data_IF_288972931822
#
_entry.id   IF_288972931822
#
_cell.length_a   1.000
_cell.length_b   1.000
_cell.length_c   1.000
_cell.angle_alpha   90.00
_cell.angle_beta   90.00
_cell.angle_gamma   90.00
#
_symmetry.space_group_name_H-M   'P 1'
#
loop_
_entity.id
_entity.type
_entity.pdbx_description
1 polymer ?
#
# COMPACT_ATOMS: atom_id res chain seq x y z
N UNK A 1 -7.06 -0.72 3.56
CA UNK A 1 -7.67 -1.99 3.62
C UNK A 1 -9.11 -1.80 2.43
N UNK A 2 -9.43 -2.81 2.03
CA UNK A 2 -10.46 -2.67 1.16
C UNK A 2 -10.93 -4.01 0.43
N UNK A 3 -12.73 -4.00 -0.07
CA UNK A 3 -13.16 -5.27 -0.63
C UNK A 3 -13.28 -4.98 -1.66
N UNK A 4 -12.84 -6.17 -2.73
CA UNK A 4 -12.71 -6.10 -4.19
C UNK A 4 -14.40 -6.33 -4.46
N UNK A 5 -14.39 -5.77 -5.73
CA UNK A 5 -15.77 -5.55 -6.67
C UNK A 5 -15.71 -6.76 -7.73
N UNK A 6 -14.63 -5.94 -8.77
CA UNK A 6 -14.24 -6.56 -9.66
C UNK A 6 -12.93 -6.23 -10.29
N UNK A 7 -12.09 -7.07 -10.61
CA UNK A 7 -10.68 -6.58 -10.94
C UNK A 7 -10.46 -6.99 -12.55
N UNK A 8 -10.21 -6.03 -13.38
CA UNK A 8 -9.98 -6.31 -14.84
C UNK A 8 -8.60 -6.14 -14.92
N UNK A 9 -8.63 -5.91 -16.21
CA UNK A 9 -7.00 -5.79 -16.56
C UNK A 9 -6.54 -4.53 -16.35
N UNK A 10 -7.59 -3.25 -16.33
CA UNK A 10 -7.38 -2.22 -16.60
C UNK A 10 -6.49 -1.41 -15.23
N UNK A 11 -7.39 -2.26 -14.21
CA UNK A 11 -7.06 -2.09 -12.80
C UNK A 11 -5.48 -2.92 -12.49
N UNK A 12 -5.15 -3.91 -13.14
CA UNK A 12 -4.12 -4.68 -12.97
C UNK A 12 -2.92 -3.67 -13.77
N UNK A 13 -3.29 -3.36 -14.69
CA UNK A 13 -2.22 -2.20 -15.37
C UNK A 13 -1.62 -0.87 -14.24
N UNK A 14 -3.09 -0.33 -13.63
CA UNK A 14 -2.64 0.26 -12.98
C UNK A 14 -2.27 0.30 -11.48
N UNK A 15 -2.83 -0.56 -11.34
CA UNK A 15 -1.78 -1.18 -9.50
C UNK A 15 0.01 -1.44 -9.87
N UNK A 16 -0.05 -1.87 -11.04
CA UNK A 16 1.40 -1.67 -11.19
C UNK A 16 2.28 -0.69 -11.32
N UNK A 17 1.51 0.04 -12.21
CA UNK A 17 2.12 1.73 -12.17
C UNK A 17 2.19 2.34 -11.36
N UNK A 18 1.32 1.91 -9.88
CA UNK A 18 1.38 2.87 -9.00
C UNK A 18 2.48 1.51 -7.83
N UNK A 19 2.56 0.44 -8.40
CA UNK A 19 3.45 -0.38 -7.41
C UNK A 19 5.04 0.12 -7.76
N UNK A 20 5.10 0.44 -9.05
CA UNK A 20 6.54 0.96 -9.55
C UNK A 20 6.64 2.19 -9.16
N UNK A 21 5.75 3.18 -9.51
CA UNK A 21 6.21 4.43 -8.74
C UNK A 21 6.28 4.75 -7.24
N UNK A 22 5.42 3.88 -6.39
CA UNK A 22 6.13 3.72 -5.19
C UNK A 22 7.81 3.55 -4.93
N UNK A 23 7.96 2.15 -6.07
CA UNK A 23 9.33 1.70 -5.35
C UNK A 23 10.04 2.93 -5.85
N UNK A 24 9.99 4.06 -6.63
CA UNK A 24 10.80 5.08 -7.34
C UNK A 24 10.91 5.85 -6.80
N UNK A 25 10.45 6.21 -5.87
CA UNK A 25 10.04 7.43 -4.80
C UNK A 25 10.85 7.44 -3.67
N UNK A 26 11.97 8.32 -3.21
CA UNK A 26 13.01 8.48 -2.19
C UNK A 26 12.14 8.55 -0.94
N UNK A 27 12.48 7.60 -0.02
CA UNK A 27 11.64 7.49 1.16
C UNK A 27 10.52 6.08 1.04
N UNK A 28 10.48 5.75 0.13
CA UNK A 28 9.93 4.24 0.16
C UNK A 28 10.77 3.42 0.94
N UNK A 29 9.90 2.55 1.61
CA UNK A 29 10.35 1.39 2.65
C UNK A 29 10.24 -0.10 2.04
N UNK A 30 9.57 -0.11 2.06
CA UNK A 30 8.78 -1.02 1.37
C UNK A 30 7.24 -1.25 1.73
N UNK A 31 6.43 -2.11 1.32
CA UNK A 31 4.90 -2.53 1.63
C UNK A 31 4.68 -4.33 2.03
N UNK A 32 3.47 -4.30 2.38
CA UNK A 32 2.71 -5.37 2.68
C UNK A 32 1.41 -5.75 2.33
N UNK A 33 1.07 -6.75 1.68
CA UNK A 33 -0.14 -7.03 1.79
C UNK A 33 -0.73 -8.61 2.37
N UNK A 34 -1.94 -8.14 3.05
CA UNK A 34 -2.89 -9.28 3.55
C UNK A 34 -4.14 -9.40 3.07
N UNK A 35 -4.35 -10.78 3.05
CA UNK A 35 -5.71 -10.52 3.12
C UNK A 35 -6.19 -11.91 4.18
N UNK A 36 -7.60 -11.17 4.37
CA UNK A 36 -8.21 -12.66 5.43
C UNK A 36 -9.57 -12.80 4.53
N UNK A 37 -9.10 -14.51 4.38
CA UNK A 37 -10.09 -15.07 3.62
C UNK A 37 -11.55 -15.54 3.87
N UNK A 38 -11.61 -15.07 5.28
CA UNK A 38 -13.44 -15.40 5.87
C UNK A 38 -13.78 -13.93 4.99
N UNK A 39 -13.83 -13.24 4.98
CA UNK A 39 -14.16 -11.60 4.48
C UNK A 39 -14.05 -11.35 2.94
N UNK A 40 -12.77 -12.01 2.40
CA UNK A 40 -11.89 -11.06 1.15
C UNK A 40 -11.43 -9.86 1.13
N UNK A 41 -11.44 -9.24 2.24
CA UNK A 41 -10.87 -7.62 3.08
C UNK A 41 -9.36 -7.77 2.74
N UNK A 42 -8.85 -6.68 1.73
CA UNK A 42 -6.91 -6.60 1.70
C UNK A 42 -6.73 -5.76 2.39
N UNK A 43 -5.80 -5.61 3.15
CA UNK A 43 -5.31 -4.56 4.24
C UNK A 43 -3.54 -4.60 3.17
N UNK A 44 -3.09 -3.42 2.22
CA UNK A 44 -1.64 -2.94 2.10
C UNK A 44 -1.46 -1.96 3.10
N UNK A 45 -0.16 -2.75 3.42
CA UNK A 45 0.59 -1.63 4.45
C UNK A 45 1.66 -1.12 3.41
N UNK A 46 2.04 0.50 3.33
CA UNK A 46 3.46 0.82 3.15
C UNK A 46 3.61 1.86 4.08
N UNK A 47 5.36 1.42 4.04
CA UNK A 47 5.91 2.12 4.68
C UNK A 47 6.98 3.15 4.26
N UNK A 48 6.95 4.56 4.81
CA UNK A 48 7.74 5.71 4.06
C UNK A 48 8.38 5.72 5.37
N UNK A 49 9.63 6.26 4.92
CA UNK A 49 10.50 7.11 5.75
C UNK A 49 10.20 8.91 6.46
N UNK A 50 8.94 9.49 5.45
CA UNK A 50 8.90 10.49 6.09
C UNK A 50 7.27 10.95 5.48
N UNK A 51 6.89 11.83 5.58
CA UNK A 51 5.43 12.30 5.03
C UNK A 51 5.26 12.66 4.15
N UNK A 52 6.29 13.81 3.44
CA UNK A 52 6.66 14.04 2.47
C UNK A 52 6.80 13.13 1.44
N UNK A 53 7.42 11.68 1.45
CA UNK A 53 7.64 10.88 0.83
C UNK A 53 5.95 10.25 0.26
N UNK A 54 5.30 10.10 1.34
CA UNK A 54 4.06 9.60 1.35
C UNK A 54 3.14 10.58 0.14
N UNK A 55 3.20 11.79 0.68
CA UNK A 55 2.65 12.70 -0.26
C UNK A 55 2.76 12.80 -1.77
N UNK A 56 4.24 12.28 -1.71
CA UNK A 56 4.50 12.45 -3.54
C UNK A 56 3.68 11.47 -4.09
N UNK A 57 4.13 9.94 -3.63
CA UNK A 57 3.03 9.37 -4.22
C UNK A 57 1.52 9.85 -4.23
N UNK A 58 0.97 10.09 -3.29
CA UNK A 58 -0.55 10.78 -3.33
C UNK A 58 -0.77 11.46 -4.19
N UNK A 59 0.22 12.38 -5.39
CA UNK A 59 -0.03 13.55 -6.01
C UNK A 59 0.24 12.64 -7.41
N UNK A 60 0.94 11.29 -7.62
CA UNK A 60 1.22 10.77 -8.65
C UNK A 60 0.08 10.42 -9.80
N UNK A 61 0.75 11.19 -10.67
CA UNK A 61 -0.99 11.07 -11.77
C UNK A 61 -1.51 9.39 -11.98
N UNK A 62 -0.59 8.42 -11.28
CA UNK A 62 -0.97 7.44 -11.67
C UNK A 62 -2.10 6.87 -10.60
N UNK A 63 -1.52 7.27 -8.92
CA UNK A 63 -2.30 7.14 -8.25
C UNK A 63 -3.88 8.31 -7.86
N UNK A 64 -3.56 9.01 -8.59
CA UNK A 64 -4.55 9.78 -8.72
C UNK A 64 -5.67 9.05 -9.98
N UNK A 65 -5.66 8.83 -10.89
CA UNK A 65 -5.97 7.58 -11.72
C UNK A 65 -6.85 6.69 -10.71
N UNK A 66 -5.71 6.06 -10.29
CA UNK A 66 -6.59 5.50 -9.45
C UNK A 66 -7.68 5.61 -8.58
N UNK A 67 -7.29 6.43 -7.76
CA UNK A 67 -8.85 6.99 -6.85
C UNK A 67 -9.98 7.67 -8.17
N UNK A 68 -9.84 8.20 -8.67
CA UNK A 68 -10.87 8.62 -9.62
C UNK A 68 -11.75 7.14 -9.94
N UNK A 69 -11.27 5.93 -10.79
CA UNK A 69 -11.92 5.28 -11.24
C UNK A 69 -11.93 3.91 -9.69
N UNK A 70 -11.47 4.22 -8.18
CA UNK A 70 -11.76 2.80 -7.37
C UNK A 70 -13.39 2.34 -7.24
N UNK A 71 -14.34 2.95 -7.36
CA UNK A 71 -15.46 2.73 -7.49
C UNK A 71 -15.38 1.45 -8.34
N UNK A 72 -14.95 1.39 -9.81
CA UNK A 72 -15.34 0.68 -10.38
C UNK A 72 -14.85 -1.26 -10.16
N UNK A 73 -13.84 -0.69 -9.28
CA UNK A 73 -12.97 -2.10 -8.82
C UNK A 73 -13.36 -2.34 -6.95
N UNK A 74 -13.57 -1.41 -6.18
CA UNK A 74 -13.63 -1.45 -4.70
C UNK A 74 -15.16 -1.29 -4.65
N UNK A 75 -15.33 -3.02 -3.89
CA UNK A 75 -16.76 -2.52 -2.92
C UNK A 75 -17.07 -1.63 -1.61
N UNK A 76 -15.69 -1.43 -0.79
CA UNK A 76 -15.32 0.01 -0.17
C UNK A 76 -13.97 -0.26 0.27
N UNK A 77 -13.44 0.76 0.89
CA UNK A 77 -11.94 0.89 1.22
C UNK A 77 -12.07 1.77 2.23
N UNK A 78 -10.98 1.86 2.45
CA UNK A 78 -10.24 2.86 3.93
C UNK A 78 -9.00 2.91 4.31
N UNK A 79 -8.32 4.20 3.88
CA UNK A 79 -7.05 4.45 4.30
C UNK A 79 -6.92 5.25 5.47
N UNK A 80 -5.93 4.77 6.27
CA UNK A 80 -5.44 4.85 7.22
C UNK A 80 -3.87 5.53 7.45
N UNK A 81 -3.76 6.57 7.78
CA UNK A 81 -2.36 7.15 7.62
C UNK A 81 -1.78 7.56 9.53
N UNK A 82 -0.79 6.65 9.33
CA UNK A 82 -0.38 6.33 10.84
C UNK A 82 1.39 6.95 11.00
N UNK A 83 1.95 7.18 12.03
CA UNK A 83 3.31 7.21 12.40
C UNK A 83 3.80 6.21 12.95
N UNK A 84 4.85 5.57 13.20
CA UNK A 84 5.32 4.51 13.39
C UNK A 84 6.62 4.90 15.00
N UNK A 85 5.59 4.49 16.00
CA UNK A 85 6.60 5.46 17.01
C UNK A 85 7.50 4.26 17.33
N UNK A 86 7.38 3.25 17.12
CA UNK A 86 8.36 2.09 17.66
C UNK A 86 8.35 0.64 16.79
N UNK A 87 9.29 0.32 16.44
CA UNK A 87 9.63 -1.37 16.04
C UNK A 87 10.53 -1.68 16.53
N UNK A 88 10.21 -2.79 16.82
CA UNK A 88 11.24 -3.79 17.49
C UNK A 88 10.81 -5.60 17.00
N UNK A 89 11.73 -6.17 17.47
CA UNK A 89 11.59 -8.09 17.30
C UNK A 89 12.88 -8.10 17.44
N UNK A 90 12.50 -10.04 17.37
CA UNK A 90 13.83 -10.67 17.57
C UNK A 90 14.55 -10.69 15.87
N UNK A 91 15.53 -11.38 15.44
CA UNK A 91 16.25 -11.36 14.43
C UNK A 91 15.75 -12.98 13.44
N UNK A 92 14.50 -13.54 13.98
CA UNK A 92 13.98 -14.36 13.17
C UNK A 92 13.03 -13.63 12.07
N UNK A 93 13.38 -15.16 11.14
CA UNK A 93 12.73 -14.52 9.98
C UNK A 93 11.24 -14.14 9.79
N UNK A 94 10.79 -13.13 8.85
CA UNK A 94 9.41 -12.91 8.63
C UNK A 94 9.11 -12.62 7.08
N UNK A 95 9.14 -14.22 6.15
CA UNK A 95 8.97 -13.78 4.90
C UNK A 95 7.55 -12.69 4.48
N UNK A 96 7.92 -11.89 3.43
CA UNK A 96 6.57 -10.55 3.30
C UNK A 96 6.46 -9.81 4.13
N UNK A 97 6.96 -9.74 5.52
CA UNK A 97 7.50 -8.57 6.10
C UNK A 97 8.19 -7.85 6.32
N UNK A 98 8.10 -6.00 6.24
CA UNK A 98 9.12 -5.71 5.73
C UNK A 98 10.65 -5.11 6.84
N UNK A 99 11.83 -5.53 6.66
CA UNK A 99 12.40 -5.15 7.94
C UNK A 99 12.87 -3.36 7.76
N UNK A 100 12.69 -2.99 8.72
CA UNK A 100 13.19 -1.73 9.55
C UNK A 100 13.49 -1.74 10.68
N UNK A 101 14.10 -0.95 11.05
CA UNK A 101 14.23 -0.87 12.88
C UNK A 101 14.27 0.91 13.19
N UNK A 102 13.25 0.72 14.05
CA UNK A 102 12.87 2.21 14.62
C UNK A 102 13.36 2.21 16.28
N UNK A 103 14.11 2.91 16.96
CA UNK A 103 14.07 2.70 18.39
C UNK A 103 13.51 3.22 19.17
#
# INVERSE_FOLDING_TARGET
MFAKKQFDDAFHRLDLQIAAAAKNLPGYLGEEAWENPATGVVSNVYYWSSLDALQQLMSHPAHLQAKAAQANWLAGYRVVISQVMRAYGDRGELPGVVAFDMP
#
